data_IF_798907871755
#
_entry.id   IF_798907871755
#
_cell.length_a   1.000
_cell.length_b   1.000
_cell.length_c   1.000
_cell.angle_alpha   90.00
_cell.angle_beta   90.00
_cell.angle_gamma   90.00
#
_symmetry.space_group_name_H-M   'P 1'
#
loop_
_entity.id
_entity.type
_entity.pdbx_description
1 polymer ?
#
# COMPACT_ATOMS: atom_id res chain seq x y z
N UNK A 1 18.93 -77.27 17.18
CA UNK A 1 19.04 -77.47 15.57
C UNK A 1 18.73 -75.97 15.16
N UNK A 2 19.03 -75.32 14.83
CA UNK A 2 18.67 -73.62 14.35
C UNK A 2 19.19 -73.73 12.72
N UNK A 3 18.36 -73.24 11.54
CA UNK A 3 19.13 -73.15 10.62
C UNK A 3 19.63 -71.84 10.57
N UNK A 4 20.56 -71.83 9.21
CA UNK A 4 21.72 -70.94 8.90
C UNK A 4 20.78 -69.85 8.31
N UNK A 5 21.28 -68.63 8.67
CA UNK A 5 20.52 -67.56 8.44
C UNK A 5 21.99 -67.24 6.54
N UNK A 6 21.07 -67.53 5.74
CA UNK A 6 22.05 -67.07 4.21
C UNK A 6 22.34 -65.12 4.05
N UNK A 7 23.39 -64.82 3.70
CA UNK A 7 24.12 -63.83 3.60
C UNK A 7 23.76 -63.45 2.28
N UNK A 8 22.24 -62.58 1.93
CA UNK A 8 22.24 -61.66 0.18
C UNK A 8 23.32 -60.31 0.86
N UNK A 9 23.97 -60.59 -0.32
CA UNK A 9 24.62 -59.04 -0.60
C UNK A 9 24.12 -57.77 -0.92
N UNK A 10 24.15 -56.87 -1.26
CA UNK A 10 23.45 -55.10 -1.32
C UNK A 10 23.87 -55.33 -3.02
N UNK A 11 22.71 -54.65 -3.09
CA UNK A 11 22.40 -54.08 -4.42
C UNK A 11 22.98 -53.00 -5.18
N UNK A 12 23.18 -52.68 -6.03
CA UNK A 12 24.31 -51.41 -6.06
C UNK A 12 23.07 -50.13 -5.86
N UNK A 13 24.07 -49.07 -5.93
CA UNK A 13 22.93 -47.82 -5.36
C UNK A 13 23.02 -46.94 -6.50
N UNK A 14 22.20 -46.88 -7.90
CA UNK A 14 22.54 -45.87 -8.50
C UNK A 14 22.17 -44.68 -8.30
N UNK A 15 22.86 -43.64 -7.81
CA UNK A 15 23.51 -42.53 -7.73
C UNK A 15 22.68 -41.70 -8.93
N UNK A 16 21.45 -40.65 -9.09
CA UNK A 16 21.55 -40.17 -9.96
C UNK A 16 22.79 -39.17 -10.03
N UNK A 17 23.19 -39.11 -11.15
CA UNK A 17 24.18 -37.88 -11.40
C UNK A 17 23.67 -36.23 -11.20
N UNK A 18 24.50 -35.45 -10.25
CA UNK A 18 23.82 -34.29 -10.14
C UNK A 18 23.36 -33.11 -11.48
N UNK A 19 22.15 -32.53 -11.29
CA UNK A 19 22.13 -32.12 -12.57
C UNK A 19 23.47 -30.86 -13.02
N UNK A 20 23.57 -31.08 -14.48
CA UNK A 20 24.59 -29.81 -14.95
C UNK A 20 24.27 -28.51 -14.54
N UNK A 21 25.55 -27.39 -14.72
CA UNK A 21 24.96 -25.97 -14.23
C UNK A 21 24.04 -25.66 -15.72
N UNK A 22 23.81 -26.82 -16.59
CA UNK A 22 23.18 -25.84 -17.89
C UNK A 22 22.15 -26.65 -17.90
N UNK A 23 21.20 -27.34 -17.01
CA UNK A 23 19.77 -27.86 -16.12
C UNK A 23 19.13 -26.70 -15.66
N UNK A 24 20.03 -25.59 -15.06
CA UNK A 24 19.74 -24.51 -14.22
C UNK A 24 19.20 -23.26 -14.84
N UNK A 25 19.13 -23.25 -16.29
CA UNK A 25 18.83 -22.01 -16.72
C UNK A 25 17.67 -22.27 -17.97
N UNK A 26 16.37 -21.71 -16.78
CA UNK A 26 15.29 -22.00 -17.57
C UNK A 26 14.05 -22.40 -16.38
N UNK A 27 14.14 -22.84 -15.64
CA UNK A 27 13.03 -22.81 -13.96
C UNK A 27 12.44 -21.71 -14.05
N UNK A 28 11.09 -21.33 -14.06
CA UNK A 28 10.75 -20.24 -13.51
C UNK A 28 11.08 -20.18 -12.06
N UNK A 29 11.58 -18.72 -11.36
CA UNK A 29 11.86 -18.87 -10.49
C UNK A 29 10.55 -18.96 -9.88
N UNK A 30 10.35 -20.06 -8.36
CA UNK A 30 9.18 -20.10 -7.61
C UNK A 30 7.99 -18.60 -7.40
N UNK A 31 7.02 -18.65 -8.29
CA UNK A 31 6.81 -17.51 -8.09
C UNK A 31 5.99 -17.91 -6.45
N UNK A 32 6.53 -16.84 -5.75
CA UNK A 32 5.61 -16.48 -4.27
C UNK A 32 4.78 -16.37 -3.98
N UNK A 33 3.88 -17.18 -3.36
CA UNK A 33 2.62 -16.88 -3.88
C UNK A 33 1.88 -15.76 -2.91
N UNK A 34 0.84 -15.48 -3.33
CA UNK A 34 0.04 -13.72 -3.02
C UNK A 34 -0.91 -14.94 -1.89
N UNK A 35 -0.11 -14.22 -0.37
CA UNK A 35 -0.93 -14.16 0.86
C UNK A 35 -1.47 -13.21 1.46
N UNK A 36 -2.53 -13.11 2.05
CA UNK A 36 -3.42 -12.16 2.51
C UNK A 36 -2.68 -12.11 4.15
N UNK A 37 -2.36 -11.05 3.96
CA UNK A 37 -1.44 -10.86 5.67
C UNK A 37 -1.92 -11.24 7.03
N UNK A 38 -1.11 -11.90 7.90
CA UNK A 38 -1.82 -12.72 9.02
C UNK A 38 -1.36 -11.76 10.05
N UNK A 39 -1.48 -11.63 11.62
CA UNK A 39 -1.49 -11.58 12.33
C UNK A 39 0.05 -11.15 13.03
N UNK A 40 1.06 -11.58 12.89
CA UNK A 40 2.25 -11.74 11.99
C UNK A 40 2.75 -10.27 11.32
N UNK A 41 1.90 -10.59 9.88
CA UNK A 41 2.58 -9.46 9.20
C UNK A 41 1.61 -7.58 9.48
N UNK A 42 0.51 -7.82 10.94
CA UNK A 42 -0.06 -6.63 10.97
C UNK A 42 0.94 -6.31 12.53
N UNK A 43 1.79 -7.19 13.24
CA UNK A 43 2.60 -6.80 14.22
C UNK A 43 3.77 -6.12 14.11
N UNK A 44 4.31 -6.64 12.89
CA UNK A 44 5.49 -6.24 12.18
C UNK A 44 5.35 -4.90 11.34
N UNK A 45 4.01 -4.69 10.71
CA UNK A 45 3.60 -2.93 10.56
C UNK A 45 3.53 -2.61 11.36
N UNK A 46 2.81 -2.33 12.49
CA UNK A 46 2.61 -1.36 13.06
C UNK A 46 4.10 -1.22 14.61
N UNK A 47 5.12 -1.77 14.16
CA UNK A 47 6.51 -2.16 14.79
C UNK A 47 7.45 -1.24 13.96
N UNK A 48 6.86 -1.25 12.74
CA UNK A 48 7.57 -0.20 11.75
C UNK A 48 7.21 1.32 12.22
N UNK A 49 5.65 1.42 12.33
CA UNK A 49 5.05 2.64 12.23
C UNK A 49 5.86 3.34 13.24
N UNK A 50 5.83 2.69 14.63
CA UNK A 50 6.08 2.79 15.73
C UNK A 50 7.48 3.08 16.13
N UNK A 51 8.22 2.84 15.23
CA UNK A 51 9.96 2.74 15.19
C UNK A 51 10.97 3.95 14.56
N UNK A 52 11.06 4.45 15.64
CA UNK A 52 11.96 6.09 15.82
C UNK A 52 13.23 6.13 14.95
N UNK A 53 14.02 4.66 15.47
CA UNK A 53 15.10 4.44 14.92
C UNK A 53 15.15 4.31 13.45
N UNK A 54 16.38 5.13 12.76
CA UNK A 54 16.84 4.78 11.23
C UNK A 54 15.60 5.50 10.37
N UNK A 55 15.36 6.38 10.75
CA UNK A 55 14.45 7.30 10.04
C UNK A 55 14.93 9.29 10.01
N UNK A 56 14.85 9.35 9.37
CA UNK A 56 15.32 10.48 8.50
C UNK A 56 14.16 11.68 8.34
N UNK A 57 14.04 13.07 9.75
CA UNK A 57 13.15 13.66 9.35
C UNK A 57 13.71 14.74 8.09
N UNK A 58 12.08 15.09 7.19
CA UNK A 58 12.13 15.28 6.41
C UNK A 58 11.27 17.23 6.24
N UNK A 59 10.18 16.73 7.58
CA UNK A 59 9.70 17.75 7.65
C UNK A 59 8.54 17.53 9.15
N UNK A 60 8.87 18.54 9.88
CA UNK A 60 8.00 18.38 11.37
C UNK A 60 7.69 19.75 12.00
N UNK A 61 6.47 19.91 11.69
CA UNK A 61 5.64 21.27 12.03
C UNK A 61 4.05 20.52 12.44
N UNK A 62 3.38 21.62 13.28
CA UNK A 62 2.07 21.44 13.50
C UNK A 62 1.29 20.02 13.50
N UNK A 63 2.01 19.42 14.30
CA UNK A 63 1.46 17.75 14.22
C UNK A 63 1.44 17.03 13.33
N UNK A 64 2.31 17.66 12.37
CA UNK A 64 2.12 16.92 11.09
C UNK A 64 4.18 16.65 10.95
N UNK A 65 4.33 15.13 10.55
CA UNK A 65 5.67 14.79 10.89
C UNK A 65 6.06 13.86 8.92
N UNK A 66 6.66 13.77 8.51
CA UNK A 66 7.12 13.28 7.26
C UNK A 66 8.82 12.65 8.08
N UNK A 67 8.97 11.50 7.38
CA UNK A 67 10.50 10.84 7.68
C UNK A 67 10.80 9.72 6.59
N UNK A 68 12.33 9.99 6.22
CA UNK A 68 12.21 8.57 5.05
C UNK A 68 13.34 7.65 5.58
N UNK A 69 13.60 6.34 5.51
CA UNK A 69 14.27 5.56 5.50
C UNK A 69 15.00 5.67 4.30
N UNK A 70 16.13 5.33 4.32
CA UNK A 70 16.88 5.02 3.19
C UNK A 70 16.96 3.19 2.82
N UNK A 71 16.84 2.79 1.50
CA UNK A 71 16.34 1.11 1.65
C UNK A 71 17.72 0.46 1.63
N UNK A 72 17.28 -0.82 2.25
CA UNK A 72 18.32 -1.64 3.01
C UNK A 72 19.14 -2.11 1.80
N UNK A 73 20.68 -2.10 2.06
CA UNK A 73 21.62 -2.96 1.80
C UNK A 73 21.46 -3.75 0.61
N UNK A 74 20.37 -4.96 1.26
CA UNK A 74 20.37 -6.46 0.62
C UNK A 74 17.97 -6.33 0.93
N UNK A 75 17.75 -5.77 -0.50
CA UNK A 75 16.17 -5.28 -0.43
C UNK A 75 16.08 -4.09 -1.69
N UNK A 76 14.62 -4.00 -2.11
CA UNK A 76 14.24 -3.00 -3.14
C UNK A 76 15.05 -1.77 -2.97
N UNK A 77 16.03 -1.45 -3.82
CA UNK A 77 15.86 0.17 -4.20
C UNK A 77 15.71 1.49 -4.10
N UNK A 78 14.08 1.12 -3.23
CA UNK A 78 13.15 2.27 -2.50
C UNK A 78 13.03 2.67 -1.39
N UNK A 79 12.92 3.88 -1.12
CA UNK A 79 12.52 4.52 -0.04
C UNK A 79 11.65 4.23 0.67
N UNK A 80 11.18 4.04 1.97
CA UNK A 80 10.19 3.78 2.92
C UNK A 80 9.99 5.07 3.33
N UNK A 81 8.73 6.17 3.39
CA UNK A 81 8.17 7.08 4.02
C UNK A 81 7.39 7.18 5.23
N UNK A 82 7.76 7.43 5.85
CA UNK A 82 6.36 7.59 7.40
C UNK A 82 6.01 9.01 7.29
N UNK A 83 4.37 8.85 7.35
CA UNK A 83 4.12 10.00 7.29
C UNK A 83 3.29 10.21 9.28
N UNK A 84 2.86 11.52 9.26
CA UNK A 84 2.26 11.24 10.86
C UNK A 84 1.65 12.66 10.96
N UNK A 85 0.02 12.61 11.98
CA UNK A 85 -0.46 13.74 11.45
C UNK A 85 -1.56 13.23 12.89
N UNK A 86 -1.32 14.19 14.08
CA UNK A 86 -2.31 14.27 15.13
C UNK A 86 -3.24 15.08 14.51
N UNK A 87 -4.69 13.98 14.83
CA UNK A 87 -5.65 14.31 14.53
C UNK A 87 -7.02 14.90 15.70
N UNK A 88 -7.37 15.98 16.27
CA UNK A 88 -7.81 16.53 16.94
C UNK A 88 -9.55 16.62 17.12
N UNK A 89 -10.36 16.39 17.54
CA UNK A 89 -11.46 16.52 17.38
C UNK A 89 -12.61 15.82 16.40
N UNK A 90 -11.83 14.60 16.56
CA UNK A 90 -12.08 12.94 15.54
C UNK A 90 -12.00 12.17 16.13
N UNK A 91 -12.63 11.36 16.75
CA UNK A 91 -12.54 9.83 17.36
C UNK A 91 -11.70 8.96 16.15
N UNK A 92 -10.84 7.81 16.51
CA UNK A 92 -10.60 6.76 15.42
C UNK A 92 -10.85 6.06 14.23
N UNK A 93 -12.34 5.75 15.10
CA UNK A 93 -13.21 5.00 14.32
C UNK A 93 -13.60 5.78 12.69
N UNK A 94 -13.70 7.18 13.27
CA UNK A 94 -14.41 8.08 12.07
C UNK A 94 -12.96 8.18 11.20
N UNK A 95 -11.62 8.22 11.64
CA UNK A 95 -10.69 8.22 10.02
C UNK A 95 -10.50 6.98 9.95
N UNK A 96 -10.43 6.21 10.49
CA UNK A 96 -10.97 4.76 9.86
C UNK A 96 -11.58 4.66 8.89
N UNK A 97 -13.27 5.03 9.09
CA UNK A 97 -14.04 5.15 8.03
C UNK A 97 -13.63 5.45 7.30
N UNK A 98 -13.23 7.19 7.06
CA UNK A 98 -13.15 7.88 5.94
C UNK A 98 -11.85 7.04 5.12
N UNK A 99 -10.36 5.92 5.76
CA UNK A 99 -9.53 5.56 4.80
C UNK A 99 -10.58 4.61 4.02
N UNK A 100 -11.81 3.98 4.77
CA UNK A 100 -12.21 2.36 3.78
C UNK A 100 -13.24 3.62 2.90
N UNK A 101 -14.31 4.35 3.02
CA UNK A 101 -14.82 4.95 2.17
C UNK A 101 -14.63 5.48 0.99
N UNK A 102 -14.46 4.25 -0.26
CA UNK A 102 -14.34 4.83 -1.67
C UNK A 102 -15.31 6.18 -2.28
N UNK A 103 -16.16 5.87 -1.71
CA UNK A 103 -17.28 7.06 -2.33
C UNK A 103 -17.02 8.11 -2.02
N UNK A 104 -16.42 8.37 -0.38
CA UNK A 104 -15.93 9.53 -0.04
C UNK A 104 -14.58 9.99 -0.35
N UNK A 105 -13.61 9.18 -0.89
CA UNK A 105 -12.16 9.20 -1.22
C UNK A 105 -12.44 10.21 -2.72
N UNK A 106 -13.30 9.82 -3.32
CA UNK A 106 -13.55 10.39 -4.73
C UNK A 106 -13.70 12.10 -4.50
N UNK A 107 -14.51 12.06 -3.48
CA UNK A 107 -15.38 13.86 -3.17
C UNK A 107 -13.72 14.30 -1.96
N UNK A 108 -13.23 13.86 -1.01
CA UNK A 108 -12.02 14.58 -1.05
C UNK A 108 -10.23 14.59 -1.67
N UNK A 109 -10.90 13.83 -2.10
CA UNK A 109 -9.19 13.79 -3.19
C UNK A 109 -9.17 13.77 -4.49
N UNK A 110 -8.93 15.31 -4.45
CA UNK A 110 -8.90 15.92 -5.87
C UNK A 110 -7.98 15.18 -6.93
N UNK A 111 -6.87 14.31 -6.47
CA UNK A 111 -5.94 13.44 -7.02
C UNK A 111 -6.27 12.84 -7.79
N UNK A 112 -7.50 11.94 -7.10
CA UNK A 112 -7.95 10.56 -7.86
C UNK A 112 -8.66 10.75 -9.23
N UNK A 113 -7.90 9.87 -9.73
CA UNK A 113 -8.79 9.65 -11.82
C UNK A 113 -9.51 8.64 -11.51
N UNK A 114 -9.56 7.54 -10.54
CA UNK A 114 -10.38 6.61 -10.95
C UNK A 114 -10.22 5.52 -9.62
N UNK A 115 -11.16 5.21 -9.02
CA UNK A 115 -10.91 4.17 -7.56
C UNK A 115 -11.96 3.49 -7.52
N UNK A 116 -12.04 2.12 -7.16
CA UNK A 116 -13.02 1.09 -7.14
C UNK A 116 -12.36 -0.54 -6.18
N UNK A 117 -13.48 -1.18 -5.47
CA UNK A 117 -13.29 -2.54 -5.22
C UNK A 117 -13.42 -3.18 -6.34
N UNK A 118 -12.50 -4.34 -6.60
CA UNK A 118 -12.68 -5.42 -7.55
C UNK A 118 -13.69 -6.55 -7.09
N UNK A 119 -12.62 -7.22 -5.97
CA UNK A 119 -13.22 -8.45 -5.30
C UNK A 119 -13.09 -8.56 -4.17
N UNK A 120 -13.62 -9.24 -3.38
CA UNK A 120 -13.50 -9.71 -2.09
C UNK A 120 -12.45 -10.89 -2.03
N UNK A 121 -11.50 -11.15 -1.04
CA UNK A 121 -10.83 -12.12 -0.30
C UNK A 121 -11.32 -13.04 0.44
N UNK A 122 -11.38 -12.22 1.47
CA UNK A 122 -12.00 -12.88 2.92
C UNK A 122 -12.94 -11.42 3.63
N UNK A 123 -13.07 -11.73 4.36
CA UNK A 123 -13.96 -10.77 5.48
C UNK A 123 -13.30 -8.90 5.63
N UNK A 124 -11.87 -9.92 6.13
CA UNK A 124 -11.35 -8.20 5.66
C UNK A 124 -10.20 -7.69 5.04
N UNK A 125 -9.96 -8.75 3.63
CA UNK A 125 -9.27 -8.78 2.57
C UNK A 125 -10.02 -8.32 1.22
N UNK A 126 -9.88 -7.36 0.47
CA UNK A 126 -10.13 -7.28 -0.62
C UNK A 126 -8.88 -6.72 -1.66
N UNK A 127 -9.45 -7.03 -3.10
CA UNK A 127 -8.31 -6.28 -4.38
C UNK A 127 -9.13 -5.18 -4.92
N UNK A 128 -8.45 -3.54 -4.96
CA UNK A 128 -9.16 -2.81 -5.41
C UNK A 128 -7.52 -2.21 -6.75
N UNK A 129 -8.43 -1.16 -7.45
CA UNK A 129 -7.91 -0.50 -7.92
C UNK A 129 -7.83 1.14 -7.40
N UNK A 130 -6.70 1.44 -8.06
CA UNK A 130 -6.69 3.41 -7.76
C UNK A 130 -5.63 3.99 -8.64
N UNK A 131 -6.24 5.06 -9.15
CA UNK A 131 -5.65 6.09 -9.85
C UNK A 131 -4.97 7.02 -9.62
N UNK A 132 -4.76 7.62 -9.80
CA UNK A 132 -4.43 9.88 -9.47
C UNK A 132 -3.43 10.50 -10.62
N UNK A 133 -3.42 11.74 -10.97
CA UNK A 133 -3.09 12.60 -11.28
C UNK A 133 -1.83 12.97 -10.85
N UNK A 134 -0.48 12.47 -11.12
CA UNK A 134 1.09 13.35 -10.74
C UNK A 134 1.09 14.78 -11.76
N UNK A 135 1.81 15.31 -10.78
CA UNK A 135 2.28 17.04 -11.04
C UNK A 135 2.93 16.89 -12.46
N UNK A 136 2.29 17.75 -13.35
CA UNK A 136 2.91 17.58 -14.52
C UNK A 136 4.27 18.25 -14.90
N UNK A 137 5.55 17.65 -15.75
CA UNK A 137 5.26 17.04 -16.79
C UNK A 137 4.74 15.37 -16.51
N UNK A 138 4.68 14.71 -15.63
CA UNK A 138 4.72 13.38 -14.99
C UNK A 138 3.46 12.82 -15.55
N UNK A 139 3.69 11.28 -16.27
CA UNK A 139 2.42 10.89 -16.50
C UNK A 139 1.33 10.48 -15.41
N UNK A 140 0.28 10.13 -15.38
CA UNK A 140 -0.11 9.78 -14.21
C UNK A 140 -0.19 8.11 -13.63
N UNK A 141 -0.47 7.87 -13.17
CA UNK A 141 -0.24 6.39 -12.22
C UNK A 141 -1.27 5.71 -11.39
N UNK A 142 -1.22 4.00 -11.90
CA UNK A 142 -2.50 3.52 -11.20
C UNK A 142 -1.43 2.36 -10.30
N UNK A 143 -2.75 1.64 -9.92
CA UNK A 143 -1.84 0.29 -8.66
C UNK A 143 -3.21 -0.37 -8.79
N UNK A 144 -2.92 -1.55 -8.99
CA UNK A 144 -3.95 -2.55 -8.18
C UNK A 144 -3.21 -3.96 -7.08
N UNK A 145 -3.88 -3.41 -5.86
CA UNK A 145 -3.38 -3.68 -4.75
C UNK A 145 -4.75 -5.26 -3.99
N UNK A 146 -3.81 -5.43 -3.55
CA UNK A 146 -4.75 -6.72 -2.01
C UNK A 146 -4.79 -5.49 -1.08
N UNK A 147 -5.75 -5.11 -0.10
CA UNK A 147 -5.93 -4.83 0.97
C UNK A 147 -5.93 -5.53 1.83
N UNK A 148 -5.76 -5.51 3.41
CA UNK A 148 -6.51 -6.20 4.35
C UNK A 148 -6.49 -5.61 5.51
N UNK A 149 -7.26 -5.54 6.50
CA UNK A 149 -7.54 -4.93 7.60
C UNK A 149 -7.67 -5.53 9.31
N UNK A 150 -7.00 -4.75 10.15
CA UNK A 150 -7.46 -5.18 11.43
C UNK A 150 -7.55 -4.45 12.49
N UNK A 151 -8.46 -4.66 13.79
CA UNK A 151 -8.64 -3.48 14.58
C UNK A 151 -7.95 -4.72 16.06
N UNK A 152 -6.92 -4.32 17.00
CA UNK A 152 -6.39 -4.63 17.50
C UNK A 152 -6.33 -3.71 18.78
N UNK A 153 -6.70 -3.83 20.13
CA UNK A 153 -6.41 -2.95 21.29
C UNK A 153 -6.83 -1.75 20.72
N UNK A 154 -7.98 -0.99 19.85
CA UNK A 154 -7.99 0.46 19.32
C UNK A 154 -6.96 1.05 18.26
N UNK A 155 -6.46 -0.16 18.01
CA UNK A 155 -5.13 0.46 16.95
C UNK A 155 -6.31 -0.36 15.53
N UNK A 156 -6.25 0.60 14.85
CA UNK A 156 -7.01 0.24 13.68
C UNK A 156 -5.48 0.15 12.31
N UNK A 157 -6.08 -0.71 11.90
CA UNK A 157 -4.89 -0.93 11.36
C UNK A 157 -5.06 -1.21 9.20
N UNK A 158 -4.69 -1.19 8.73
CA UNK A 158 -4.82 -1.29 7.00
C UNK A 158 -3.80 -1.17 6.57
N UNK A 159 -3.40 -1.98 5.77
CA UNK A 159 -1.73 -2.46 4.92
C UNK A 159 -2.58 -3.12 3.42
N UNK A 160 -1.65 -2.95 2.41
CA UNK A 160 -1.71 -2.81 1.12
C UNK A 160 -1.12 -3.19 0.92
N UNK A 161 -0.61 -4.04 -0.76
CA UNK A 161 0.68 -4.53 -1.37
C UNK A 161 -0.07 -4.58 -3.11
N UNK A 162 0.69 -4.40 -3.98
CA UNK A 162 0.68 -4.29 -5.19
C UNK A 162 0.26 -6.11 -5.76
N UNK A 163 -0.76 -6.71 -6.20
CA UNK A 163 -0.66 -7.65 -6.89
C UNK A 163 -1.48 -7.26 -8.27
N UNK A 164 -0.89 -8.40 -9.54
CA UNK A 164 -1.17 -8.62 -10.39
C UNK A 164 -2.89 -9.33 -10.76
N UNK A 165 -3.59 -8.27 -11.08
CA UNK A 165 -4.88 -9.34 -11.23
C UNK A 165 -5.34 -8.89 -12.82
N UNK A 166 -5.99 -10.61 -13.68
CA UNK A 166 -5.76 -9.95 -14.55
C UNK A 166 -6.70 -9.50 -15.65
N UNK A 167 -7.72 -9.21 -14.97
CA UNK A 167 -8.32 -8.45 -16.10
C UNK A 167 -7.82 -6.60 -16.04
N UNK A 168 -7.04 -6.33 -15.23
CA UNK A 168 -6.54 -5.01 -14.79
C UNK A 168 -4.92 -5.27 -15.13
N UNK A 169 -4.63 -5.22 -16.58
CA UNK A 169 -2.73 -4.78 -16.54
C UNK A 169 -2.80 -3.70 -16.94
N UNK A 170 -1.70 -3.47 -17.07
CA UNK A 170 -1.18 -2.25 -17.46
C UNK A 170 -1.15 -1.41 -18.45
N UNK A 171 -2.13 -0.16 -18.56
CA UNK A 171 -2.32 0.65 -19.47
C UNK A 171 -1.39 1.89 -20.00
N UNK A 172 -1.52 1.67 -21.12
CA UNK A 172 -0.51 2.67 -21.98
C UNK A 172 -0.58 4.02 -21.53
N UNK A 173 -1.54 5.02 -21.04
CA UNK A 173 -1.79 5.64 -20.77
C UNK A 173 -1.42 6.46 -19.61
N UNK A 174 -0.92 5.17 -18.45
CA UNK A 174 -1.09 5.54 -17.08
C UNK A 174 0.37 4.32 -16.75
N UNK A 175 1.37 5.05 -15.62
CA UNK A 175 2.25 4.55 -15.29
C UNK A 175 1.76 3.21 -14.05
N UNK A 176 2.22 2.00 -13.97
CA UNK A 176 2.01 1.33 -13.22
C UNK A 176 2.47 1.47 -11.80
N UNK A 177 2.32 1.79 -10.94
CA UNK A 177 3.10 2.15 -9.41
C UNK A 177 3.15 0.23 -9.05
N UNK A 178 4.29 0.51 -8.08
CA UNK A 178 4.35 -1.08 -7.13
C UNK A 178 4.66 -0.48 -5.92
N UNK A 179 3.06 -0.71 -4.82
CA UNK A 179 2.97 -0.77 -3.38
C UNK A 179 3.44 -1.93 -3.20
N UNK A 180 5.24 -1.76 -2.55
CA UNK A 180 5.43 -3.12 -1.90
C UNK A 180 5.18 -3.47 -0.59
N UNK A 181 4.85 -2.26 0.42
CA UNK A 181 4.01 -1.77 1.36
C UNK A 181 4.08 -0.72 1.46
N UNK A 182 1.94 -0.95 1.67
CA UNK A 182 1.83 0.60 2.46
C UNK A 182 0.95 0.20 3.17
N UNK A 183 0.25 1.16 4.33
CA UNK A 183 -0.81 0.97 5.29
C UNK A 183 -0.90 2.32 5.77
N UNK A 184 -1.47 2.19 6.63
CA UNK A 184 -2.76 3.27 7.80
C UNK A 184 -2.33 2.60 8.87
N UNK A 185 -1.86 3.25 10.31
CA UNK A 185 -2.31 2.73 11.47
C UNK A 185 -2.72 4.18 12.28
N UNK A 186 -3.92 4.06 12.55
CA UNK A 186 -4.47 4.92 14.17
C UNK A 186 -4.58 4.29 14.71
N UNK A 187 -4.87 5.49 16.10
CA UNK A 187 -4.32 5.09 17.16
C UNK A 187 -5.13 5.97 18.21
N UNK A 188 -6.16 5.89 18.60
CA UNK A 188 -6.36 6.35 19.71
C UNK A 188 -6.02 7.14 20.64
N UNK A 189 -5.54 8.65 20.94
CA UNK A 189 -5.23 9.63 22.16
C UNK A 189 -6.25 9.97 22.95
N UNK A 190 -7.16 9.62 22.73
CA UNK A 190 -8.74 9.70 23.66
C UNK A 190 -10.19 9.76 22.66
N UNK A 191 -11.15 10.41 23.66
CA UNK A 191 -12.11 9.90 22.70
C UNK A 191 -12.57 10.84 21.58
N UNK A 192 -11.61 11.72 21.44
CA UNK A 192 -11.99 12.42 20.16
C UNK A 192 -10.81 13.11 19.52
N UNK A 193 -9.92 12.03 19.91
CA UNK A 193 -8.41 12.60 19.51
C UNK A 193 -7.63 11.56 18.86
N UNK A 194 -6.79 11.42 18.01
CA UNK A 194 -5.99 10.14 17.11
C UNK A 194 -4.73 10.60 16.58
N UNK A 195 -4.33 9.45 16.38
CA UNK A 195 -3.11 9.97 15.71
C UNK A 195 -2.91 9.18 14.75
N UNK A 196 -2.77 9.40 13.47
CA UNK A 196 -2.62 8.74 12.06
C UNK A 196 -1.28 8.13 11.81
N UNK A 197 -0.76 7.60 11.41
CA UNK A 197 0.63 6.75 10.33
C UNK A 197 0.66 6.34 9.25
N UNK A 198 1.13 6.64 8.67
CA UNK A 198 1.14 6.01 7.38
C UNK A 198 2.23 5.94 6.55
N UNK A 199 2.64 4.36 6.43
CA UNK A 199 3.99 3.95 6.22
C UNK A 199 3.55 3.86 5.15
N UNK A 200 4.90 3.59 3.95
CA UNK A 200 5.08 3.82 2.40
C UNK A 200 6.33 3.03 1.92
N UNK A 201 6.42 1.97 1.09
CA UNK A 201 7.28 1.49 0.23
C UNK A 201 6.74 1.87 -0.99
N UNK A 202 6.93 3.04 -1.51
CA UNK A 202 6.19 2.92 -3.26
C UNK A 202 7.14 2.64 -4.15
N UNK A 203 7.44 1.88 -5.38
CA UNK A 203 8.25 2.29 -6.82
C UNK A 203 7.00 3.39 -7.40
N UNK A 204 7.43 4.59 -7.24
CA UNK A 204 6.23 5.22 -7.95
C UNK A 204 6.54 4.35 -10.03
N UNK A 205 7.17 4.06 -10.34
CA UNK A 205 7.83 3.41 -11.32
C UNK A 205 8.51 4.09 -12.18
N UNK A 206 9.76 4.38 -12.67
CA UNK A 206 10.46 5.22 -13.65
C UNK A 206 11.21 6.17 -12.36
N UNK A 207 11.94 6.80 -12.96
CA UNK A 207 13.26 7.77 -12.64
C UNK A 207 12.77 8.67 -12.35
N UNK A 208 12.20 9.58 -11.02
CA UNK A 208 11.78 10.49 -10.90
C UNK A 208 12.63 11.84 -10.69
N UNK A 209 12.40 12.57 -10.68
CA UNK A 209 13.45 14.33 -10.65
C UNK A 209 13.44 14.61 -9.42
N UNK A 210 14.85 14.97 -8.91
CA UNK A 210 15.01 15.58 -7.69
C UNK A 210 14.16 16.31 -7.09
N UNK A 211 13.73 17.46 -7.91
CA UNK A 211 12.92 18.07 -7.31
C UNK A 211 11.48 17.76 -6.96
N UNK A 212 10.93 16.76 -7.89
CA UNK A 212 9.84 16.16 -6.97
C UNK A 212 9.99 15.43 -5.90
N UNK A 213 11.36 14.17 -5.87
CA UNK A 213 11.18 13.76 -4.61
C UNK A 213 11.35 14.66 -3.12
N UNK A 214 12.04 15.93 -3.20
CA UNK A 214 12.10 17.35 -2.19
C UNK A 214 10.91 17.90 -2.33
N UNK A 215 9.61 18.14 -3.14
CA UNK A 215 8.37 18.95 -3.05
C UNK A 215 7.36 17.61 -2.41
N UNK A 216 7.82 16.49 -2.46
CA UNK A 216 6.79 15.39 -2.34
C UNK A 216 6.88 15.31 -0.53
N UNK A 217 8.27 14.69 -0.08
CA UNK A 217 8.08 15.07 1.40
C UNK A 217 7.96 16.34 2.38
N UNK A 218 8.01 17.52 1.39
CA UNK A 218 8.61 18.74 2.09
C UNK A 218 6.97 18.91 1.85
N UNK A 219 6.41 19.36 1.23
CA UNK A 219 5.04 19.91 1.18
C UNK A 219 3.77 19.09 0.27
N UNK A 220 3.46 18.22 -0.42
CA UNK A 220 2.80 17.08 -0.96
C UNK A 220 1.99 16.45 0.12
N UNK A 221 3.25 15.57 0.53
CA UNK A 221 2.94 14.70 2.03
C UNK A 221 2.12 15.33 3.22
N UNK A 222 2.56 16.58 3.66
CA UNK A 222 1.67 17.38 4.69
C UNK A 222 0.43 17.68 3.98
N UNK A 223 0.80 18.41 3.08
CA UNK A 223 -0.88 19.11 2.08
C UNK A 223 -1.45 17.85 2.38
N UNK A 224 -1.43 16.16 1.83
CA UNK A 224 -2.02 15.63 1.89
C UNK A 224 -2.48 15.13 3.27
N UNK A 225 -2.15 15.01 4.50
CA UNK A 225 -2.15 14.66 5.60
C UNK A 225 -3.60 15.80 5.92
N UNK A 226 -3.33 16.81 6.22
CA UNK A 226 -4.20 18.08 5.91
C UNK A 226 -5.43 17.93 5.46
N UNK A 227 -5.24 17.70 4.31
CA UNK A 227 -6.54 17.56 3.53
C UNK A 227 -7.44 16.24 4.18
N UNK A 228 -6.87 15.30 4.50
CA UNK A 228 -7.09 14.05 4.66
C UNK A 228 -7.84 14.02 6.22
N UNK A 229 -7.47 15.20 7.20
CA UNK A 229 -7.68 15.33 8.60
C UNK A 229 -8.65 16.08 8.58
N UNK A 230 -9.06 17.52 7.04
CA UNK A 230 -9.98 17.98 7.17
C UNK A 230 -11.48 17.22 6.18
N UNK A 231 -11.37 16.11 6.06
CA UNK A 231 -11.75 15.14 5.49
C UNK A 231 -12.73 14.56 6.45
N UNK A 232 -12.00 13.64 7.45
CA UNK A 232 -12.20 13.17 8.69
C UNK A 232 -13.34 14.31 9.50
N UNK A 233 -13.29 15.65 9.79
CA UNK A 233 -13.80 16.41 9.97
C UNK A 233 -15.43 16.66 9.76
N UNK A 234 -15.30 16.29 8.29
CA UNK A 234 -16.44 16.55 7.39
C UNK A 234 -17.32 15.28 7.18
N UNK A 235 -16.45 14.39 7.94
CA UNK A 235 -17.65 13.08 7.17
C UNK A 235 -18.42 12.66 7.94
N UNK A 236 -18.86 13.20 9.38
CA UNK A 236 -20.21 12.81 9.82
C UNK A 236 -20.94 13.31 9.54
N UNK A 237 -20.97 14.45 8.89
CA UNK A 237 -22.21 14.97 8.74
C UNK A 237 -22.35 14.78 6.90
N UNK A 238 -21.27 14.34 6.35
CA UNK A 238 -21.46 13.77 4.65
C UNK A 238 -22.22 12.63 5.03
N UNK A 239 -21.53 11.47 5.07
CA UNK A 239 -22.08 10.49 6.02
C UNK A 239 -23.57 9.92 6.39
N UNK A 240 -24.21 11.04 6.69
CA UNK A 240 -25.69 11.13 7.01
C UNK A 240 -26.48 11.55 6.02
N UNK A 241 -26.02 11.67 5.04
CA UNK A 241 -26.64 11.74 3.58
C UNK A 241 -26.14 10.85 2.66
N UNK A 242 -25.31 10.10 2.69
CA UNK A 242 -25.05 9.16 1.99
C UNK A 242 -25.04 7.48 2.59
N UNK A 243 -26.26 7.11 3.04
CA UNK A 243 -26.36 5.52 3.44
C UNK A 243 -25.47 5.48 4.72
N UNK A 244 -26.02 6.09 5.50
CA UNK A 244 -24.76 6.56 7.14
C UNK A 244 -24.80 5.06 7.94
N UNK A 245 -25.71 3.73 7.30
CA UNK A 245 -25.42 2.57 7.69
C UNK A 245 -24.68 1.49 6.77
N UNK A 246 -24.50 1.99 5.83
CA UNK A 246 -23.50 1.32 4.75
C UNK A 246 -22.45 1.27 4.80
N UNK A 247 -21.48 0.05 5.83
CA UNK A 247 -20.24 0.53 6.37
C UNK A 247 -19.49 -1.23 6.06
N UNK A 248 -19.26 -1.89 5.10
CA UNK A 248 -19.22 -2.91 4.64
C UNK A 248 -17.93 -3.43 4.87
N UNK A 249 -16.79 -2.04 5.63
CA UNK A 249 -15.69 -2.70 6.44
C UNK A 249 -15.79 -3.21 7.73
N UNK A 250 -16.77 -2.60 8.22
CA UNK A 250 -17.20 -2.71 9.92
C UNK A 250 -17.81 -4.09 9.72
N UNK A 251 -19.03 -4.22 8.68
CA UNK A 251 -20.39 -5.35 8.58
C UNK A 251 -20.42 -5.44 7.05
N UNK A 252 -19.35 -6.84 7.44
CA UNK A 252 -18.75 -8.00 6.11
C UNK A 252 -19.86 -8.53 5.30
N UNK A 253 -20.99 -8.61 5.78
CA UNK A 253 -22.60 -8.98 5.42
C UNK A 253 -23.41 -8.01 4.34
N UNK A 254 -22.88 -6.66 4.23
CA UNK A 254 -23.11 -5.72 3.68
C UNK A 254 -22.28 -5.73 1.86
N UNK A 255 -21.36 -6.31 2.07
CA UNK A 255 -20.22 -6.39 0.90
C UNK A 255 -21.07 -6.92 -0.18
N UNK A 256 -20.97 -6.41 -1.00
CA UNK A 256 -21.79 -6.78 -2.64
C UNK A 256 -20.70 -7.37 -4.07
N UNK A 257 -19.75 -7.20 -3.26
CA UNK A 257 -18.53 -7.36 -4.07
C UNK A 257 -18.57 -8.76 -4.85
N UNK A 258 -17.92 -9.43 -5.84
CA UNK A 258 -17.61 -11.18 -6.05
C UNK A 258 -16.62 -11.54 -5.12
N UNK A 259 -16.55 -12.78 -4.89
CA UNK A 259 -15.76 -13.33 -4.65
C UNK A 259 -14.61 -13.79 -5.21
N UNK A 260 -12.95 -13.84 -5.09
CA UNK A 260 -12.13 -14.33 -5.72
C UNK A 260 -11.00 -15.14 -4.79
N UNK A 261 -10.51 -16.29 -5.64
CA UNK A 261 -9.47 -17.03 -5.29
C UNK A 261 -8.13 -16.10 -5.13
N UNK A 262 -7.41 -16.43 -4.36
CA UNK A 262 -5.93 -15.55 -4.13
C UNK A 262 -5.22 -16.35 -5.23
N UNK A 263 -5.53 -17.66 -5.28
CA UNK A 263 -4.29 -18.47 -6.66
C UNK A 263 -4.78 -17.71 -8.28
N UNK A 264 -5.94 -16.60 -8.17
CA UNK A 264 -5.91 -16.09 -9.79
C UNK A 264 -5.05 -14.14 -9.71
N UNK A 265 -4.68 -14.22 -8.29
CA UNK A 265 -3.63 -13.26 -8.25
C UNK A 265 -1.79 -13.71 -8.59
N UNK A 266 -1.15 -12.90 -8.86
CA UNK A 266 -0.12 -12.96 -8.68
C UNK A 266 0.79 -11.88 -7.98
N UNK A 267 2.03 -11.96 -7.33
CA UNK A 267 2.85 -10.50 -6.50
C UNK A 267 3.11 -9.35 -8.30
N UNK A 268 2.83 -8.07 -7.63
CA UNK A 268 3.55 -7.34 -8.72
C UNK A 268 4.94 -7.21 -8.23
N UNK A 269 5.84 -7.67 -8.78
CA UNK A 269 7.26 -7.04 -9.01
C UNK A 269 7.15 -5.81 -9.90
N UNK A 270 8.17 -5.05 -8.90
CA UNK A 270 8.83 -3.90 -9.81
C UNK A 270 9.90 -4.05 -11.30
N UNK A 271 10.55 -5.70 -10.45
CA UNK A 271 11.37 -5.69 -11.82
C UNK A 271 10.77 -6.77 -13.08
N UNK A 272 9.51 -6.71 -13.43
CA UNK A 272 8.29 -7.05 -13.87
C UNK A 272 7.80 -6.24 -14.95
N UNK A 273 7.72 -4.80 -14.71
CA UNK A 273 7.22 -3.69 -15.42
C UNK A 273 8.48 -2.51 -16.22
N UNK A 274 7.98 -2.26 -16.98
CA UNK A 274 8.79 -1.53 -18.01
C UNK A 274 9.40 -0.38 -17.11
N UNK A 275 10.63 0.28 -16.80
CA UNK A 275 11.32 1.17 -16.23
C UNK A 275 10.71 2.49 -17.29
N UNK A 276 9.81 3.63 -16.77
CA UNK A 276 10.13 4.95 -17.31
C UNK A 276 10.93 5.82 -17.25
N UNK A 277 11.98 6.51 -17.76
CA UNK A 277 12.74 7.37 -17.33
C UNK A 277 12.49 8.88 -17.43
N UNK A 278 11.44 9.51 -16.01
CA UNK A 278 11.05 10.95 -16.17
C UNK A 278 12.25 12.08 -15.67
N UNK A 279 13.61 11.35 -15.35
CA UNK A 279 14.18 12.43 -14.77
C UNK A 279 14.87 14.06 -15.12
N UNK A 280 14.79 13.68 -16.37
CA UNK A 280 15.08 15.06 -17.48
C UNK A 280 13.66 16.22 -17.04
N UNK A 281 12.92 15.72 -16.65
CA UNK A 281 11.47 16.82 -16.82
C UNK A 281 11.89 17.82 -16.02
N UNK A 282 11.40 18.98 -16.22
CA UNK A 282 11.69 20.40 -15.63
C UNK A 282 10.29 20.60 -15.17
N UNK A 283 10.66 21.25 -14.08
CA UNK A 283 9.21 21.55 -12.83
C UNK A 283 7.87 22.53 -13.90
N UNK A 284 7.33 22.05 -14.52
CA UNK A 284 6.23 23.37 -14.82
C UNK A 284 5.71 23.73 -13.89
N UNK A 285 5.43 25.18 -13.75
CA UNK A 285 5.12 26.45 -12.50
C UNK A 285 3.41 26.06 -13.35
N UNK A 286 2.36 25.25 -12.83
CA UNK A 286 1.08 26.08 -12.89
C UNK A 286 0.80 26.98 -12.49
N UNK A 287 0.19 28.26 -13.45
CA UNK A 287 0.13 29.48 -12.98
C UNK A 287 -1.50 29.32 -12.66
N UNK A 288 -1.76 28.08 -11.84
CA UNK A 288 -3.43 28.43 -11.95
C UNK A 288 -3.62 26.91 -10.27
N UNK A 289 -3.37 27.80 -8.87
CA UNK A 289 -3.52 27.31 -7.88
C UNK A 289 -3.64 28.17 -6.68
N UNK A 290 -3.39 29.66 -6.97
CA UNK A 290 -3.47 30.95 -5.97
C UNK A 290 -4.62 31.53 -6.31
N UNK A 291 -6.09 30.88 -5.71
CA UNK A 291 -6.70 31.63 -5.25
C UNK A 291 -7.92 31.12 -5.04
N UNK A 292 -8.42 30.29 -4.06
CA UNK A 292 -9.12 30.32 -3.16
C UNK A 292 -8.93 30.45 -1.48
N UNK A 293 -9.45 31.02 -0.51
CA UNK A 293 -9.57 30.99 0.63
C UNK A 293 -9.00 31.99 1.43
N UNK A 294 -9.32 33.18 1.16
CA UNK A 294 -9.37 34.37 2.46
C UNK A 294 -10.24 34.90 2.10
N UNK A 295 -11.21 35.00 3.44
CA UNK A 295 -12.01 35.73 3.99
C UNK A 295 -13.66 36.44 3.34
N UNK A 296 -14.50 35.23 3.64
CA UNK A 296 -15.41 35.94 4.69
C UNK A 296 -16.64 34.71 5.15
#
# INVERSE_FOLDING_TARGET
MGPRAGGALPAPVFTRPAPSAADLAGSPMPMEPVQVPDADAFRAFQAQCEAERGWQSRYSREGVGVWVQPPPPAGPAVHTVKCCIDIQDVPAETVYDVLHDIEYRRKWDMNVIDTHDIARLATNADVGYYSWKCPKPLKNRDVVTLRSWQVVDKSYMIINFSVKHPQYPPRKDLVRAVSILAGYLVQSTGPNSCTLTYLAQVDPKGKLPKWVVNKASQYLAPRMLKKMQKACLKYPSWKQQHNVSVKPWLYPEQNKLPTMMLSDLALQHAASLENIDESSLSEVKDERGDQSGSEN
#
